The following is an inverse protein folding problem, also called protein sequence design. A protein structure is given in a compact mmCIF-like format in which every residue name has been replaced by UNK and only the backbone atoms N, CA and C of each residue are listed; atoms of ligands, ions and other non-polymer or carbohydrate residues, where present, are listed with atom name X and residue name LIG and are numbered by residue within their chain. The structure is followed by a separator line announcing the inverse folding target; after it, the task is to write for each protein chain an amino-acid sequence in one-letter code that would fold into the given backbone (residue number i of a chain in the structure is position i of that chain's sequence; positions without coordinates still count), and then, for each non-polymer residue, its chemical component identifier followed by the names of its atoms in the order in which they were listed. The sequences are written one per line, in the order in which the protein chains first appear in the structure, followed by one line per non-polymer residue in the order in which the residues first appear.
data_IF_639890773648
#
_entry.id   IF_639890773648
#
_cell.length_a   1.000
_cell.length_b   1.000
_cell.length_c   1.000
_cell.angle_alpha   90.00
_cell.angle_beta   90.00
_cell.angle_gamma   90.00
#
_symmetry.space_group_name_H-M   'P 1'
#
loop_
_entity.id
_entity.type
_entity.pdbx_description
1 polymer ?
#
# COMPACT_ATOMS: atom_id res chain seq x y z
N UNK A 1 58.17 -2.78 -55.92
CA UNK A 1 57.96 -3.38 -54.83
C UNK A 1 56.53 -2.63 -54.24
N UNK A 2 55.64 -3.34 -54.68
CA UNK A 2 54.38 -2.34 -54.97
C UNK A 2 53.18 -2.93 -53.10
N UNK A 3 52.94 -1.96 -52.35
CA UNK A 3 52.75 -2.33 -51.36
C UNK A 3 50.92 -2.02 -51.82
N UNK A 4 50.25 -3.18 -51.08
CA UNK A 4 48.74 -3.20 -51.16
C UNK A 4 47.97 -2.20 -50.35
N UNK A 5 47.30 -1.07 -50.95
CA UNK A 5 46.24 -0.30 -50.19
C UNK A 5 45.31 -0.86 -49.59
N UNK A 6 45.27 -1.16 -47.72
CA UNK A 6 43.84 -1.42 -47.28
C UNK A 6 42.59 -0.73 -47.54
N UNK A 7 41.45 -1.57 -46.89
CA UNK A 7 40.59 -1.09 -47.63
C UNK A 7 40.08 0.08 -46.51
N UNK A 8 39.78 1.35 -46.63
CA UNK A 8 38.95 2.60 -45.62
C UNK A 8 37.95 2.30 -45.45
N UNK A 9 37.64 1.95 -44.29
CA UNK A 9 36.31 1.87 -43.68
C UNK A 9 35.59 3.09 -43.32
N UNK A 10 35.18 3.53 -44.26
CA UNK A 10 34.52 4.85 -44.32
C UNK A 10 33.39 5.31 -42.68
N UNK A 11 33.66 6.06 -42.27
CA UNK A 11 32.79 6.46 -41.24
C UNK A 11 31.14 6.64 -42.10
N UNK A 12 30.07 6.24 -41.63
CA UNK A 12 29.38 6.63 -42.27
C UNK A 12 28.33 7.47 -41.11
N UNK A 13 28.01 8.39 -41.48
CA UNK A 13 27.24 9.63 -40.89
C UNK A 13 26.17 9.66 -40.89
N UNK A 14 25.15 10.03 -39.81
CA UNK A 14 24.01 9.83 -39.72
C UNK A 14 23.27 11.10 -40.96
N UNK A 15 22.63 11.05 -41.67
CA UNK A 15 21.78 12.25 -42.75
C UNK A 15 20.67 12.99 -41.43
N UNK A 16 20.98 14.34 -41.99
CA UNK A 16 19.93 15.06 -41.48
C UNK A 16 18.16 15.12 -41.20
N UNK A 17 17.85 13.95 -42.34
CA UNK A 17 16.79 13.35 -42.56
C UNK A 17 16.53 12.19 -41.83
N UNK A 18 17.52 11.28 -41.31
CA UNK A 18 17.56 10.32 -40.11
C UNK A 18 17.59 11.10 -38.74
N UNK A 19 18.11 11.85 -38.68
CA UNK A 19 17.99 12.89 -37.44
C UNK A 19 16.42 13.25 -36.67
N UNK A 20 15.96 13.86 -37.64
CA UNK A 20 14.29 14.01 -38.09
C UNK A 20 13.28 12.80 -37.69
N UNK A 21 13.82 11.66 -38.56
CA UNK A 21 12.94 10.45 -38.31
C UNK A 21 13.05 9.93 -36.95
N UNK A 22 14.03 9.98 -36.47
CA UNK A 22 14.59 8.82 -35.13
C UNK A 22 13.52 9.88 -33.93
N UNK A 23 13.91 11.59 -33.99
CA UNK A 23 13.47 12.12 -33.32
C UNK A 23 11.56 12.58 -33.35
N UNK A 24 11.52 11.85 -34.08
CA UNK A 24 9.71 11.58 -34.54
C UNK A 24 9.18 10.93 -33.68
N UNK A 25 10.11 9.69 -34.23
CA UNK A 25 9.67 8.40 -33.60
C UNK A 25 9.76 8.31 -31.75
N UNK A 26 10.68 8.58 -31.29
CA UNK A 26 11.40 9.19 -30.07
C UNK A 26 10.16 9.82 -29.24
N UNK A 27 9.67 11.17 -29.72
CA UNK A 27 8.32 12.12 -29.02
C UNK A 27 7.24 11.13 -29.27
N UNK A 28 6.94 9.89 -30.19
CA UNK A 28 5.47 9.61 -30.29
C UNK A 28 5.85 8.13 -28.99
N UNK A 29 7.21 7.28 -28.87
CA UNK A 29 7.63 6.58 -28.16
C UNK A 29 7.66 7.17 -26.51
N UNK A 30 7.84 8.40 -26.33
CA UNK A 30 7.74 9.01 -25.43
C UNK A 30 6.25 9.92 -24.40
N UNK A 31 5.65 9.90 -25.59
CA UNK A 31 4.44 10.43 -25.18
C UNK A 31 3.56 9.04 -24.83
N UNK A 32 3.62 7.99 -25.27
CA UNK A 32 3.09 6.14 -24.72
C UNK A 32 3.35 6.29 -23.17
N UNK A 33 5.23 6.18 -23.10
CA UNK A 33 5.50 5.25 -22.13
C UNK A 33 5.56 6.04 -20.74
N UNK A 34 5.74 7.55 -21.40
CA UNK A 34 5.34 8.44 -19.64
C UNK A 34 4.23 8.17 -18.62
N UNK A 35 2.98 8.17 -19.53
CA UNK A 35 2.01 7.64 -18.56
C UNK A 35 2.00 6.54 -18.11
N UNK A 36 2.16 5.39 -18.48
CA UNK A 36 2.35 4.02 -18.61
C UNK A 36 3.26 3.73 -17.27
N UNK A 37 4.33 4.34 -17.13
CA UNK A 37 5.65 4.75 -16.28
C UNK A 37 4.71 5.35 -14.89
N UNK A 38 3.91 6.36 -14.79
CA UNK A 38 3.06 6.76 -14.01
C UNK A 38 2.13 5.78 -13.02
N UNK A 39 1.47 4.79 -14.00
CA UNK A 39 0.47 3.65 -13.39
C UNK A 39 0.84 3.17 -12.92
N UNK A 40 1.98 2.34 -13.66
CA UNK A 40 3.33 1.22 -12.25
C UNK A 40 3.88 1.77 -11.24
N UNK A 41 4.64 2.89 -11.17
CA UNK A 41 4.55 3.66 -9.95
C UNK A 41 3.81 3.49 -8.91
N UNK A 42 2.36 4.26 -8.85
CA UNK A 42 1.42 4.22 -8.65
C UNK A 42 1.06 3.01 -7.78
N UNK A 43 0.69 2.06 -8.63
CA UNK A 43 0.48 0.24 -8.40
C UNK A 43 1.80 -0.01 -7.13
N UNK A 44 2.89 0.27 -7.49
CA UNK A 44 4.08 -0.24 -6.48
C UNK A 44 3.95 0.41 -4.87
N UNK A 45 3.51 1.77 -5.54
CA UNK A 45 3.04 2.54 -3.97
C UNK A 45 1.84 2.17 -2.92
N UNK A 46 0.76 1.89 -3.62
CA UNK A 46 -0.13 1.01 -2.84
C UNK A 46 0.30 -0.40 -2.59
N UNK A 47 0.67 -1.03 -3.42
CA UNK A 47 1.60 -2.45 -2.71
C UNK A 47 2.41 -2.07 -1.48
N UNK A 48 3.44 -1.39 -1.91
CA UNK A 48 4.01 -0.90 -0.45
C UNK A 48 3.32 -0.55 0.68
N UNK A 49 2.60 0.48 0.65
CA UNK A 49 1.90 0.93 1.85
C UNK A 49 0.82 -0.15 1.97
N UNK A 50 0.55 -1.24 1.60
CA UNK A 50 -0.59 -2.46 1.97
C UNK A 50 0.25 -3.40 2.43
N UNK A 51 1.59 -3.44 2.24
CA UNK A 51 2.80 -4.51 2.45
C UNK A 51 2.87 -3.99 4.04
N UNK A 52 3.51 -2.40 4.05
CA UNK A 52 3.68 -1.65 5.40
C UNK A 52 2.96 -1.77 6.80
N UNK A 53 1.24 -1.72 6.12
CA UNK A 53 0.00 -2.08 7.19
C UNK A 53 0.58 -2.82 7.80
N UNK A 54 0.09 -4.00 6.58
CA UNK A 54 0.90 -5.56 7.32
C UNK A 54 1.51 -5.83 8.51
N UNK A 55 2.87 -5.32 7.84
CA UNK A 55 4.24 -5.09 8.74
C UNK A 55 3.99 -4.85 10.07
N UNK A 56 3.19 -3.10 9.78
CA UNK A 56 2.94 -2.89 11.16
C UNK A 56 2.02 -3.41 12.14
N UNK A 57 0.98 -4.34 11.71
CA UNK A 57 0.08 -5.11 12.53
C UNK A 57 0.88 -5.54 13.16
N UNK A 58 1.72 -6.70 12.35
CA UNK A 58 2.59 -8.03 12.32
C UNK A 58 3.54 -7.78 13.72
N UNK A 59 4.02 -6.19 13.46
CA UNK A 59 5.11 -5.78 14.61
C UNK A 59 4.35 -5.52 15.92
N UNK A 60 3.63 -4.68 15.85
CA UNK A 60 2.43 -4.30 16.99
C UNK A 60 1.87 -5.99 18.05
N UNK A 61 1.07 -6.81 16.76
CA UNK A 61 1.09 -8.10 17.64
C UNK A 61 1.86 -9.31 18.57
N UNK A 62 3.23 -9.17 17.41
CA UNK A 62 4.55 -9.65 17.89
C UNK A 62 5.38 -8.83 19.12
N UNK A 63 5.14 -7.61 19.13
CA UNK A 63 6.01 -6.66 20.20
C UNK A 63 4.30 -6.90 21.62
N UNK A 64 3.42 -6.83 21.35
CA UNK A 64 2.77 -7.52 22.31
C UNK A 64 2.81 -8.65 23.26
N UNK A 65 2.88 -10.06 22.43
CA UNK A 65 3.14 -10.82 22.82
C UNK A 65 4.83 -11.00 23.26
N UNK A 66 5.52 -10.41 23.24
CA UNK A 66 7.30 -10.32 23.21
C UNK A 66 7.38 -9.95 24.98
N UNK A 67 6.02 -8.90 25.00
CA UNK A 67 6.40 -7.62 26.32
C UNK A 67 4.87 -8.31 26.89
N UNK A 68 4.74 -9.36 26.79
CA UNK A 68 3.09 -9.16 27.49
C UNK A 68 2.67 -8.51 27.65
N UNK A 69 2.54 -7.34 27.10
CA UNK A 69 1.80 -6.00 26.93
C UNK A 69 1.15 -5.23 25.92
N UNK A 70 0.14 -4.38 26.55
CA UNK A 70 -0.76 -4.24 25.04
C UNK A 70 0.06 -3.04 24.11
N UNK A 71 0.09 -3.37 23.05
CA UNK A 71 0.51 -2.81 21.66
C UNK A 71 -0.42 -2.34 21.03
N UNK A 72 -0.34 -1.02 20.60
CA UNK A 72 -1.37 -0.22 19.36
C UNK A 72 -0.51 -0.30 18.38
N UNK A 73 -1.66 -0.68 16.98
CA UNK A 73 -1.30 -0.24 15.82
C UNK A 73 -2.17 1.15 15.46
N UNK A 74 -1.96 2.13 15.65
CA UNK A 74 -2.79 3.52 14.83
C UNK A 74 -2.31 3.99 13.39
N UNK A 75 -3.50 4.27 12.40
CA UNK A 75 -3.51 5.24 11.37
C UNK A 75 -4.39 6.35 11.92
N UNK A 76 -3.85 7.76 11.24
CA UNK A 76 -4.70 9.02 11.93
C UNK A 76 -5.27 9.05 10.59
N UNK A 77 -4.81 8.88 9.31
CA UNK A 77 -5.34 9.09 8.39
C UNK A 77 -5.48 10.62 7.86
N UNK A 78 -4.27 11.26 8.17
CA UNK A 78 -4.26 12.56 7.89
C UNK A 78 -4.37 12.94 6.29
N UNK A 79 -4.43 14.32 5.84
CA UNK A 79 -4.81 14.54 4.39
C UNK A 79 -5.70 13.63 3.37
N UNK A 80 -7.07 13.28 4.18
CA UNK A 80 -7.65 12.56 3.42
C UNK A 80 -7.72 11.05 3.07
N UNK A 81 -6.67 10.54 4.34
CA UNK A 81 -6.68 8.80 4.47
C UNK A 81 -4.78 8.40 3.97
N UNK A 82 -3.89 9.69 4.58
CA UNK A 82 -2.60 9.08 4.47
C UNK A 82 -2.57 7.91 5.42
N UNK A 83 -1.06 7.04 4.33
CA UNK A 83 -1.22 5.59 5.12
C UNK A 83 -0.27 5.46 6.13
N UNK A 84 0.16 6.86 6.81
CA UNK A 84 1.01 7.04 7.93
C UNK A 84 0.91 6.14 8.77
N UNK A 85 1.29 5.30 9.72
CA UNK A 85 1.19 4.24 10.54
C UNK A 85 1.98 4.07 11.74
N UNK A 86 1.75 4.10 12.98
CA UNK A 86 3.04 4.27 14.77
C UNK A 86 1.63 2.82 15.59
N UNK A 87 3.22 2.09 15.77
CA UNK A 87 2.94 1.20 16.38
C UNK A 87 3.46 1.34 18.24
N UNK A 88 2.51 1.71 19.05
CA UNK A 88 3.01 1.56 20.35
C UNK A 88 2.69 1.26 21.36
N UNK A 89 3.22 0.96 22.49
CA UNK A 89 2.82 0.41 24.01
C UNK A 89 2.06 1.48 24.45
N UNK A 90 0.57 0.72 25.15
CA UNK A 90 -0.13 1.39 25.91
C UNK A 90 -0.69 1.02 26.91
N UNK A 91 -1.34 1.63 27.77
CA UNK A 91 -1.19 0.89 29.17
C UNK A 91 -2.95 0.75 29.01
N UNK A 92 -3.25 0.04 29.91
CA UNK A 92 -4.84 -0.29 30.41
C UNK A 92 -5.54 0.81 30.10
N UNK A 93 -6.86 0.70 29.39
CA UNK A 93 -6.98 1.61 29.12
C UNK A 93 -6.97 2.92 28.23
N UNK A 94 -6.12 2.81 27.75
CA UNK A 94 -5.02 4.07 26.84
C UNK A 94 -5.37 3.61 25.63
N UNK A 95 -6.04 4.69 24.78
CA UNK A 95 -6.94 4.59 23.46
C UNK A 95 -5.93 5.19 22.35
N UNK A 96 -4.89 6.07 22.63
CA UNK A 96 -3.96 6.55 21.88
C UNK A 96 -2.61 6.34 22.23
N UNK A 97 -1.50 6.62 21.20
CA UNK A 97 -0.06 6.38 21.89
C UNK A 97 0.47 7.75 22.66
N UNK A 98 0.86 6.99 23.69
CA UNK A 98 1.21 8.24 24.44
C UNK A 98 2.70 8.22 24.08
N UNK A 99 3.43 9.57 24.46
CA UNK A 99 4.72 10.38 24.17
C UNK A 99 5.72 9.44 24.80
N UNK A 100 6.94 8.79 23.72
CA UNK A 100 8.15 8.13 24.04
C UNK A 100 7.41 6.59 23.70
N UNK A 101 6.50 6.70 23.84
CA UNK A 101 5.79 4.82 24.00
C UNK A 101 6.07 4.19 22.11
N UNK A 102 6.44 5.03 20.88
CA UNK A 102 6.49 4.33 19.99
C UNK A 102 7.45 3.16 19.78
N UNK A 103 6.90 2.36 19.28
CA UNK A 103 7.91 0.75 19.43
C UNK A 103 8.51 1.17 17.68
N UNK A 104 7.79 1.14 16.58
CA UNK A 104 7.89 1.60 15.07
C UNK A 104 6.86 2.48 14.81
N UNK A 105 7.33 3.50 13.61
CA UNK A 105 6.63 4.18 13.15
C UNK A 105 7.01 4.37 11.48
N UNK A 106 5.92 4.35 10.60
CA UNK A 106 6.02 4.70 9.13
C UNK A 106 5.69 5.82 8.73
N UNK A 107 6.39 6.96 8.09
CA UNK A 107 5.96 7.63 7.06
C UNK A 107 5.12 7.46 5.80
N UNK A 108 3.80 7.18 6.21
CA UNK A 108 3.32 7.20 4.94
C UNK A 108 3.03 8.37 3.57
N UNK A 109 2.95 9.25 4.02
CA UNK A 109 2.49 10.71 3.48
C UNK A 109 3.94 10.63 2.26
N UNK A 110 5.06 10.84 2.81
CA UNK A 110 6.44 10.85 2.09
C UNK A 110 6.54 9.47 1.46
N UNK A 111 6.72 8.61 1.63
CA UNK A 111 7.08 7.08 1.29
C UNK A 111 5.75 7.00 -0.36
N UNK A 112 4.75 7.13 0.23
CA UNK A 112 3.50 6.90 -0.94
C UNK A 112 2.57 7.63 -1.31
N UNK A 113 2.63 9.00 -1.46
CA UNK A 113 1.72 10.30 -1.71
C UNK A 113 0.60 9.71 -2.36
N UNK A 114 1.16 8.86 -3.45
CA UNK A 114 -0.47 8.51 -3.94
C UNK A 114 -1.69 7.81 -3.78
N UNK A 115 -1.01 6.69 -2.32
CA UNK A 115 -1.68 5.72 -1.91
C UNK A 115 -2.74 6.84 -0.82
N UNK A 116 -3.81 6.54 -0.77
CA UNK A 116 -5.06 6.15 0.46
C UNK A 116 -5.37 5.48 0.79
N UNK A 117 -6.11 5.24 1.90
CA UNK A 117 -7.07 4.27 2.51
C UNK A 117 -8.12 4.73 3.16
N UNK A 118 -8.75 4.12 2.94
CA UNK A 118 -10.23 3.98 4.16
C UNK A 118 -10.59 2.89 4.85
N UNK A 119 -10.76 3.13 6.35
CA UNK A 119 -10.97 1.95 7.27
C UNK A 119 -12.61 1.15 7.86
N UNK A 120 -12.76 0.76 8.26
CA UNK A 120 -14.17 0.17 8.99
C UNK A 120 -13.92 -0.82 10.53
N UNK A 121 -14.23 -0.61 11.16
CA UNK A 121 -14.96 -1.08 12.38
C UNK A 121 -15.86 -2.24 12.17
N UNK A 122 -16.22 -2.09 10.96
CA UNK A 122 -17.91 -3.14 10.89
C UNK A 122 -17.21 -4.41 10.33
N UNK A 123 -17.64 -5.47 11.09
CA UNK A 123 -17.56 -7.19 10.66
C UNK A 123 -18.23 -7.46 9.40
N UNK A 124 -18.99 -7.18 9.53
CA UNK A 124 -20.24 -7.67 8.13
C UNK A 124 -19.21 -6.84 6.77
N UNK A 125 -18.49 -5.79 6.67
CA UNK A 125 -17.62 -5.58 5.80
C UNK A 125 -16.05 -6.59 5.34
N UNK A 126 -15.97 -7.25 6.37
CA UNK A 126 -15.37 -8.54 5.95
C UNK A 126 -15.74 -9.85 4.75
N UNK A 127 -17.22 -9.55 4.90
CA UNK A 127 -17.57 -10.44 4.10
C UNK A 127 -17.00 -10.78 2.54
N UNK A 128 -17.05 -12.00 1.92
CA UNK A 128 -16.56 -11.51 0.89
C UNK A 128 -17.27 -10.58 -0.68
N UNK A 129 -18.67 -10.91 -0.50
CA UNK A 129 -19.73 -9.38 -0.97
C UNK A 129 -19.32 -7.87 -1.16
N UNK A 130 -18.74 -8.13 0.73
CA UNK A 130 -18.94 -6.70 1.14
C UNK A 130 -17.12 -6.06 0.50
N UNK A 131 -16.55 -6.83 0.05
CA UNK A 131 -15.39 -6.41 -1.06
C UNK A 131 -15.77 -5.62 -2.22
N UNK A 132 -16.97 -5.91 -3.06
CA UNK A 132 -17.45 -5.30 -4.18
C UNK A 132 -17.34 -3.53 -4.42
N UNK A 133 -17.53 -3.06 -2.72
CA UNK A 133 -17.50 -1.86 -2.78
C UNK A 133 -16.50 -1.09 -2.07
N UNK A 134 -15.85 -0.76 -2.48
CA UNK A 134 -14.32 0.10 -1.65
C UNK A 134 -14.72 0.81 -0.30
N UNK A 135 -14.19 1.19 0.48
CA UNK A 135 -13.91 2.04 1.12
C UNK A 135 -13.35 3.33 0.68
N UNK A 136 -14.11 4.56 1.34
CA UNK A 136 -13.96 5.86 1.01
C UNK A 136 -12.47 5.93 1.84
N UNK A 137 -11.75 6.57 0.50
CA UNK A 137 -10.22 7.13 1.72
C UNK A 137 -10.68 8.29 2.27
N UNK A 138 -9.86 8.50 3.76
CA UNK A 138 -10.39 9.02 4.99
C UNK A 138 -11.26 9.00 5.58
N UNK A 139 -12.44 7.86 5.51
CA UNK A 139 -13.58 7.53 6.08
C UNK A 139 -12.40 6.39 7.03
N UNK A 140 -13.09 6.61 8.32
CA UNK A 140 -12.88 5.38 9.17
C UNK A 140 -11.67 5.74 10.10
N UNK A 141 -11.30 6.72 9.97
CA UNK A 141 -9.93 7.32 10.88
C UNK A 141 -10.27 7.93 12.10
N UNK A 142 -9.60 7.72 13.14
CA UNK A 142 -8.47 6.63 13.30
C UNK A 142 -8.19 5.58 13.38
N UNK A 143 -8.19 4.38 12.43
CA UNK A 143 -7.99 3.68 12.14
C UNK A 143 -6.91 2.48 13.39
N UNK A 144 -7.47 2.06 14.26
CA UNK A 144 -6.82 1.52 15.62
C UNK A 144 -6.98 0.09 15.65
N UNK A 145 -6.43 -1.31 16.19
CA UNK A 145 -6.20 -2.50 16.55
C UNK A 145 -5.36 -2.20 17.96
N UNK A 146 -5.29 -2.67 19.09
CA UNK A 146 -5.01 -3.05 20.30
C UNK A 146 -4.64 -4.09 20.36
N UNK A 147 -3.15 -4.98 20.46
CA UNK A 147 -3.28 -6.48 20.76
C UNK A 147 -3.35 -6.29 22.33
N UNK A 148 -3.57 -7.73 22.91
CA UNK A 148 -3.32 -7.92 24.04
C UNK A 148 -1.92 -8.60 24.34
N UNK A 149 -1.02 -9.00 25.32
CA UNK A 149 -0.06 -9.69 25.54
C UNK A 149 -0.43 -10.91 25.42
N UNK A 150 -1.61 -11.78 24.43
CA UNK A 150 -1.75 -13.18 23.99
C UNK A 150 -2.13 -12.90 22.27
N UNK A 151 -1.44 -11.68 22.14
CA UNK A 151 -1.84 -11.20 20.58
C UNK A 151 -2.85 -11.47 19.92
N UNK A 152 -4.18 -11.28 20.66
CA UNK A 152 -5.23 -11.22 20.25
C UNK A 152 -5.98 -9.79 20.18
N UNK A 153 -6.62 -9.21 19.07
CA UNK A 153 -7.25 -8.05 19.26
C UNK A 153 -7.80 -7.87 20.77
N UNK A 154 -7.81 -6.12 21.58
CA UNK A 154 -8.75 -6.22 22.51
C UNK A 154 -10.12 -6.18 22.68
N UNK A 155 -11.01 -7.07 23.28
CA UNK A 155 -12.44 -7.00 23.47
C UNK A 155 -12.12 -6.08 24.37
N UNK A 156 -13.14 -4.65 24.53
CA UNK A 156 -13.54 -4.07 25.62
C UNK A 156 -15.04 -3.18 25.58
N UNK A 157 -15.76 -2.90 26.45
CA UNK A 157 -16.82 -2.16 26.08
C UNK A 157 -16.08 -1.03 25.68
N UNK A 158 -16.84 -0.31 24.40
CA UNK A 158 -16.61 1.00 24.04
C UNK A 158 -15.33 0.78 23.31
N UNK A 159 -14.46 0.40 22.41
CA UNK A 159 -13.48 0.15 22.10
C UNK A 159 -13.88 -0.90 20.54
N UNK A 160 -13.32 -0.42 19.82
CA UNK A 160 -13.75 -0.99 18.37
C UNK A 160 -12.12 -1.23 17.56
N UNK A 161 -11.77 -2.29 17.21
CA UNK A 161 -10.78 -2.66 16.39
C UNK A 161 -11.17 -2.50 14.99
N UNK A 162 -10.25 -1.93 14.39
CA UNK A 162 -10.26 -1.69 12.67
C UNK A 162 -9.99 -2.77 12.46
N UNK A 163 -11.03 -3.74 11.67
CA UNK A 163 -11.32 -4.96 11.20
C UNK A 163 -10.68 -5.30 9.41
N UNK A 164 -11.11 -3.95 8.71
CA UNK A 164 -10.96 -3.88 7.37
C UNK A 164 -10.28 -2.18 6.90
N UNK A 165 -8.84 -2.34 6.23
CA UNK A 165 -8.47 -1.58 5.31
C UNK A 165 -8.53 -1.45 3.80
N UNK A 166 -8.81 -0.48 3.05
CA UNK A 166 -8.63 -0.75 1.37
C UNK A 166 -7.78 0.53 1.34
N UNK A 167 -7.18 0.22 0.64
CA UNK A 167 -5.82 0.80 -0.03
C UNK A 167 -6.41 1.01 -1.57
N UNK A 168 -6.30 2.09 -1.81
CA UNK A 168 -6.36 3.23 -3.14
C UNK A 168 -5.65 3.91 -3.87
N UNK A 169 -5.31 4.32 -5.13
CA UNK A 169 -4.98 5.05 -5.59
C UNK A 169 -5.80 6.05 -6.34
N UNK A 170 -5.79 7.78 -5.25
CA UNK A 170 -6.87 8.44 -5.29
C UNK A 170 -6.42 9.36 -6.66
N UNK A 171 -5.55 9.11 -6.77
CA UNK A 171 -5.53 9.99 -8.82
C UNK A 171 -6.05 9.13 -9.73
N UNK A 172 -6.71 7.57 -9.55
CA UNK A 172 -7.44 7.11 -10.51
C UNK A 172 -8.83 6.87 -10.48
N UNK A 173 -9.61 6.87 -11.72
CA UNK A 173 -11.06 6.86 -11.75
C UNK A 173 -11.29 5.31 -11.15
N UNK A 174 -12.56 5.39 -10.52
CA UNK A 174 -12.56 3.83 -9.84
C UNK A 174 -12.67 2.63 -10.47
N UNK A 175 -13.01 2.48 -11.66
CA UNK A 175 -12.92 1.29 -12.75
C UNK A 175 -11.66 1.21 -13.05
N UNK A 176 -10.09 1.44 -12.80
CA UNK A 176 -9.11 0.84 -13.31
C UNK A 176 -8.40 0.88 -12.11
N UNK A 177 -8.80 1.45 -11.17
CA UNK A 177 -8.04 1.45 -9.89
C UNK A 177 -7.65 -0.12 -8.91
N UNK A 178 -6.17 -0.33 -8.98
CA UNK A 178 -6.11 -1.23 -8.52
C UNK A 178 -6.20 -0.97 -6.76
N UNK A 179 -6.53 -1.84 -6.32
CA UNK A 179 -6.78 -1.99 -4.99
C UNK A 179 -6.70 -3.35 -3.89
N UNK A 180 -6.17 -2.72 -2.87
CA UNK A 180 -5.76 -3.76 -2.14
C UNK A 180 -6.41 -3.15 -0.70
N UNK A 181 -6.55 -4.90 -0.15
CA UNK A 181 -7.43 -4.91 1.20
C UNK A 181 -6.62 -5.82 2.26
N UNK A 182 -6.53 -4.87 3.36
CA UNK A 182 -5.91 -5.56 4.65
C UNK A 182 -6.93 -6.22 5.75
N UNK A 183 -7.21 -6.94 5.47
CA UNK A 183 -8.40 -7.76 6.38
C UNK A 183 -7.50 -8.09 7.86
N UNK A 184 -8.40 -8.27 9.19
CA UNK A 184 -7.72 -8.34 10.38
C UNK A 184 -8.88 -9.14 10.76
N UNK A 185 -8.01 -10.35 11.62
CA UNK A 185 -9.37 -11.47 11.48
C UNK A 185 -9.86 -11.08 13.20
N UNK A 186 -11.01 -11.85 13.98
CA UNK A 186 -10.74 -11.64 15.43
C UNK A 186 -9.54 -12.25 16.51
N UNK A 187 -9.07 -13.01 15.60
CA UNK A 187 -7.68 -13.89 15.92
C UNK A 187 -6.68 -13.28 16.43
N UNK A 188 -6.81 -11.95 15.52
CA UNK A 188 -5.43 -11.03 15.43
C UNK A 188 -4.26 -11.35 14.23
N UNK A 189 -5.00 -12.43 13.23
CA UNK A 189 -4.37 -12.54 12.09
C UNK A 189 -4.57 -11.93 11.23
N UNK A 190 -3.51 -11.36 10.29
CA UNK A 190 -3.82 -9.78 9.25
C UNK A 190 -3.43 -10.39 8.17
N UNK A 191 -4.31 -10.18 7.05
CA UNK A 191 -3.96 -10.76 5.48
C UNK A 191 -3.89 -9.66 4.77
N UNK A 192 -3.51 -9.65 3.51
CA UNK A 192 -3.59 -9.30 2.10
C UNK A 192 -4.70 -9.85 1.66
N UNK A 193 -5.69 -9.11 0.15
CA UNK A 193 -6.36 -9.71 -0.34
C UNK A 193 -6.46 -8.95 -1.34
N UNK A 194 -6.72 -8.81 -2.47
CA UNK A 194 -7.09 -8.15 -4.01
C UNK A 194 -8.41 -8.19 -4.14
N UNK A 195 -9.80 -7.49 -3.75
CA UNK A 195 -10.91 -7.62 -4.16
C UNK A 195 -11.23 -7.67 -5.92
N UNK A 196 -10.13 -7.30 -6.95
CA UNK A 196 -10.29 -7.38 -7.94
C UNK A 196 -10.47 -9.08 -8.80
N UNK A 197 -10.04 -10.18 -7.92
CA UNK A 197 -9.72 -11.19 -8.10
C UNK A 197 -11.10 -11.62 -7.87
N UNK A 198 -11.70 -12.88 -8.35
CA UNK A 198 -12.61 -13.76 -8.24
C UNK A 198 -12.99 -14.57 -7.46
N UNK A 199 -13.66 -14.58 -6.42
CA UNK A 199 -13.94 -15.22 -5.61
C UNK A 199 -13.86 -16.56 -6.01
N UNK A 200 -13.40 -17.87 -5.36
CA UNK A 200 -13.52 -18.97 -6.30
C UNK A 200 -12.42 -19.70 -7.14
N UNK A 201 -11.57 -18.54 -7.69
CA UNK A 201 -10.76 -18.79 -8.65
C UNK A 201 -9.54 -19.63 -8.35
N UNK A 202 -9.00 -20.31 -6.69
CA UNK A 202 -8.44 -20.90 -6.32
C UNK A 202 -7.12 -20.01 -5.64
N UNK A 203 -6.89 -19.09 -6.54
CA UNK A 203 -6.31 -18.11 -6.08
C UNK A 203 -6.02 -17.47 -4.46
N UNK A 204 -4.72 -17.80 -3.88
CA UNK A 204 -4.73 -17.21 -2.14
C UNK A 204 -4.83 -15.74 -2.00
N UNK A 205 -5.14 -15.19 -2.72
CA UNK A 205 -4.79 -13.65 -2.29
C UNK A 205 -6.78 -13.11 -2.92
N UNK A 206 -7.18 -14.14 -3.25
CA UNK A 206 -8.62 -13.45 -2.87
C UNK A 206 -9.30 -12.65 -1.45
N UNK A 207 -10.19 -11.93 -1.70
CA UNK A 207 -11.17 -11.86 -0.36
C UNK A 207 -11.88 -13.02 -0.45
#
# INVERSE_FOLDING_TARGET
MARPRGPMTGMAGFTMVELIITMLIAVILLRIGIPAFGEWMGNLQIRASAEGVLNGLGVARSEALKRNARVMFSMEGADGGATAWTVCQVADGGTTCPAGSTIQARDGGDESPRARAGATTDASLTLSTAFATPLTPGDGFPARVIFDGRGRPLAATGWANTVRIDLRNATMSSSEERRLSVVISPTGSARLCDPSLASGSGDPRVC
#
